data_IF_743307800287
#
_entry.id   IF_743307800287
#
_cell.length_a   1.000
_cell.length_b   1.000
_cell.length_c   1.000
_cell.angle_alpha   90.00
_cell.angle_beta   90.00
_cell.angle_gamma   90.00
#
_symmetry.space_group_name_H-M   'P 1'
#
loop_
_entity.id
_entity.type
_entity.pdbx_description
1 polymer ?
#
# COMPACT_ATOMS: atom_id res chain seq x y z
N UNK A 1 -2.47 4.43 -3.98
CA UNK A 1 -1.38 3.26 -3.90
C UNK A 1 -1.20 2.45 -4.32
N UNK A 2 -0.18 1.73 -4.00
CA UNK A 2 0.50 0.90 -4.68
C UNK A 2 -0.01 -0.48 -4.00
N UNK A 3 -0.61 -1.59 -5.02
CA UNK A 3 -1.05 -2.72 -4.33
C UNK A 3 -0.13 -4.00 -4.72
N UNK A 4 0.22 -4.69 -4.06
CA UNK A 4 1.56 -5.46 -4.79
C UNK A 4 0.87 -6.64 -4.44
N UNK A 5 0.87 -7.47 -5.74
CA UNK A 5 0.77 -8.69 -5.97
C UNK A 5 1.76 -9.88 -5.57
N UNK A 6 1.26 -10.60 -4.59
CA UNK A 6 1.58 -11.69 -4.45
C UNK A 6 1.88 -13.06 -5.89
N UNK A 7 3.38 -13.31 -5.88
CA UNK A 7 3.51 -14.05 -7.02
C UNK A 7 2.98 -15.57 -7.08
N UNK A 8 1.63 -15.91 -6.91
CA UNK A 8 1.05 -17.58 -6.90
C UNK A 8 1.41 -18.05 -7.95
N UNK A 9 1.24 -17.91 -8.79
CA UNK A 9 2.17 -18.57 -10.14
C UNK A 9 3.15 -18.83 -10.19
N UNK A 10 4.35 -18.49 -9.69
CA UNK A 10 5.78 -18.73 -9.05
C UNK A 10 5.48 -20.04 -8.12
N UNK A 11 4.49 -20.05 -7.36
CA UNK A 11 4.57 -21.48 -6.39
C UNK A 11 3.91 -21.95 -6.96
N UNK A 12 4.84 -23.18 -7.57
CA UNK A 12 4.46 -24.41 -7.99
C UNK A 12 3.62 -25.67 -7.12
N UNK A 13 3.67 -25.23 -6.06
CA UNK A 13 3.68 -26.77 -5.18
C UNK A 13 2.36 -26.10 -4.63
N UNK A 14 0.81 -27.08 -4.47
CA UNK A 14 0.33 -26.49 -3.97
C UNK A 14 0.50 -26.92 -2.15
N UNK A 15 -0.65 -25.80 -1.60
CA UNK A 15 -0.71 -26.17 0.07
C UNK A 15 1.35 -25.86 0.42
N UNK A 16 2.21 -24.57 -0.53
CA UNK A 16 3.16 -24.74 -0.24
C UNK A 16 3.30 -23.56 1.09
N UNK A 17 4.65 -24.43 2.20
CA UNK A 17 5.33 -23.52 3.20
C UNK A 17 5.95 -22.92 2.92
N UNK A 18 6.00 -21.27 2.95
CA UNK A 18 6.67 -20.74 2.84
C UNK A 18 7.20 -19.25 3.79
N UNK A 19 8.75 -18.80 3.63
CA UNK A 19 9.15 -17.62 4.29
C UNK A 19 9.08 -16.86 3.70
N UNK A 20 8.33 -15.69 4.19
CA UNK A 20 8.75 -14.27 4.10
C UNK A 20 9.85 -13.94 4.16
N UNK A 21 10.43 -12.70 3.32
CA UNK A 21 11.83 -12.34 3.62
C UNK A 21 11.88 -10.67 2.88
N UNK A 22 11.22 -9.64 4.28
CA UNK A 22 11.09 -8.38 4.20
C UNK A 22 9.37 -8.32 4.58
N UNK A 23 9.02 -7.35 5.92
CA UNK A 23 8.22 -7.35 6.59
C UNK A 23 7.61 -5.77 6.63
N UNK A 24 8.42 -5.02 5.68
CA UNK A 24 7.73 -3.52 5.00
C UNK A 24 6.02 -3.55 4.48
N UNK A 25 6.30 -2.51 3.54
CA UNK A 25 5.01 -2.29 2.79
C UNK A 25 4.35 -3.81 1.95
N UNK A 26 5.13 -4.06 1.48
CA UNK A 26 5.22 -5.40 0.26
C UNK A 26 5.01 -6.64 1.22
N UNK A 27 5.91 -6.88 2.00
CA UNK A 27 5.97 -7.87 3.08
C UNK A 27 4.07 -8.18 3.67
N UNK A 28 3.98 -6.84 4.11
CA UNK A 28 2.51 -7.04 4.88
C UNK A 28 1.44 -7.14 4.01
N UNK A 29 1.40 -6.58 2.79
CA UNK A 29 0.29 -6.92 1.15
C UNK A 29 0.76 -8.32 1.15
N UNK A 30 1.92 -9.34 0.80
CA UNK A 30 2.11 -10.85 0.30
C UNK A 30 1.39 -11.63 1.81
N UNK A 31 1.73 -11.09 2.85
CA UNK A 31 1.30 -12.07 3.68
C UNK A 31 -0.52 -11.64 3.94
N UNK A 32 -1.46 -11.31 3.52
CA UNK A 32 -2.51 -10.88 3.72
C UNK A 32 -3.19 -11.41 2.59
N UNK A 33 -2.46 -11.72 1.63
CA UNK A 33 -2.77 -12.45 0.37
C UNK A 33 -2.48 -13.99 0.72
N UNK A 34 -1.45 -14.10 1.34
CA UNK A 34 -1.34 -15.74 1.41
C UNK A 34 -2.23 -16.47 2.93
N UNK A 35 -2.67 -15.52 3.56
CA UNK A 35 -3.81 -16.00 4.67
C UNK A 35 -5.18 -16.31 4.27
N UNK A 36 -5.48 -15.77 2.87
CA UNK A 36 -7.00 -16.10 2.05
C UNK A 36 -6.32 -16.78 1.24
N UNK A 37 -5.44 -17.50 1.07
CA UNK A 37 -5.15 -18.65 0.01
C UNK A 37 -4.56 -20.12 0.46
N UNK A 38 -4.49 -21.61 -0.37
CA UNK A 38 -3.82 -22.20 0.36
C UNK A 38 -2.37 -22.38 0.91
N UNK A 39 -1.97 -20.97 0.55
CA UNK A 39 -0.15 -20.86 1.10
C UNK A 39 -0.08 -20.69 2.54
N UNK A 40 1.18 -21.67 3.19
CA UNK A 40 1.53 -21.62 3.95
C UNK A 40 2.33 -20.89 4.37
N UNK A 41 2.22 -19.35 5.56
CA UNK A 41 3.20 -18.76 5.71
C UNK A 41 3.80 -19.30 6.78
N UNK A 42 5.10 -19.60 7.09
CA UNK A 42 5.60 -20.32 8.13
C UNK A 42 6.10 -19.08 9.57
N UNK A 43 7.15 -18.20 9.06
CA UNK A 43 7.78 -17.12 9.31
C UNK A 43 7.76 -16.15 8.36
N UNK A 44 8.17 -14.82 8.77
CA UNK A 44 8.83 -13.90 8.39
C UNK A 44 10.70 -13.56 8.42
N UNK A 45 10.69 -12.72 8.00
CA UNK A 45 12.23 -12.82 8.43
C UNK A 45 12.30 -11.32 8.03
N UNK A 46 13.21 -10.47 8.40
CA UNK A 46 13.14 -8.99 8.14
C UNK A 46 14.66 -8.32 8.80
N UNK A 47 15.62 -7.28 8.12
CA UNK A 47 17.08 -6.64 8.50
C UNK A 47 16.89 -5.62 9.82
N UNK A 48 15.82 -5.34 9.70
CA UNK A 48 15.67 -4.59 11.16
C UNK A 48 15.82 -5.06 11.91
N UNK A 49 16.77 -4.70 12.89
CA UNK A 49 16.81 -5.88 14.75
C UNK A 49 16.05 -5.70 15.25
N UNK A 50 15.20 -4.72 15.37
CA UNK A 50 13.95 -4.46 16.57
C UNK A 50 12.79 -5.13 16.47
N UNK A 51 12.44 -5.89 15.40
CA UNK A 51 11.05 -7.27 15.10
C UNK A 51 11.44 -8.10 16.01
N UNK A 52 12.48 -8.81 16.12
CA UNK A 52 12.55 -10.17 16.59
C UNK A 52 11.88 -11.04 17.24
N UNK A 53 10.72 -10.49 18.09
CA UNK A 53 9.26 -11.01 18.74
C UNK A 53 8.25 -10.59 18.05
N UNK A 54 8.31 -9.80 17.08
CA UNK A 54 6.63 -9.21 16.83
C UNK A 54 5.84 -10.31 16.07
N UNK A 55 4.53 -10.88 16.98
CA UNK A 55 3.54 -11.64 15.85
C UNK A 55 2.69 -10.38 15.42
N UNK A 56 2.66 -10.17 14.12
CA UNK A 56 2.19 -9.92 13.27
C UNK A 56 0.73 -10.59 12.20
N UNK A 57 -0.20 -10.85 12.73
CA UNK A 57 -1.44 -11.99 12.20
C UNK A 57 -0.91 -13.44 12.68
N UNK A 58 -0.06 -13.54 13.44
CA UNK A 58 -0.07 -15.07 14.36
C UNK A 58 1.43 -15.34 13.29
N UNK A 59 1.87 -14.52 12.18
CA UNK A 59 2.96 -14.75 12.07
C UNK A 59 4.01 -14.07 12.80
N UNK A 60 4.94 -14.96 13.24
CA UNK A 60 6.59 -14.65 13.64
C UNK A 60 7.42 -13.91 12.69
N UNK A 61 8.21 -12.40 13.17
CA UNK A 61 9.54 -11.90 12.11
C UNK A 61 10.16 -12.56 13.32
N UNK A 62 11.32 -12.60 12.45
CA UNK A 62 12.80 -13.33 12.80
C UNK A 62 13.47 -12.46 12.46
N UNK A 63 14.97 -12.57 12.48
CA UNK A 63 16.40 -12.04 12.02
C UNK A 63 16.50 -13.23 10.68
N UNK A 64 17.27 -12.64 9.91
CA UNK A 64 17.31 -12.87 8.10
C UNK A 64 18.28 -14.45 8.70
N UNK A 65 19.46 -14.65 9.62
CA UNK A 65 20.42 -15.40 9.97
C UNK A 65 19.35 -17.02 10.85
N UNK A 66 17.41 -16.79 10.89
CA UNK A 66 17.37 -17.96 11.54
C UNK A 66 16.80 -18.40 10.00
N UNK A 67 17.01 -18.22 9.30
CA UNK A 67 17.32 -19.18 7.77
C UNK A 67 18.15 -20.12 7.60
N UNK A 68 19.38 -20.03 8.13
CA UNK A 68 20.35 -21.34 8.13
C UNK A 68 20.14 -22.41 9.67
N UNK A 69 19.16 -22.42 10.44
CA UNK A 69 19.08 -23.00 11.12
C UNK A 69 17.99 -24.23 10.24
N UNK A 70 17.39 -23.63 9.55
CA UNK A 70 16.47 -25.15 8.44
C UNK A 70 17.54 -25.94 8.30
N UNK A 71 16.20 -27.01 8.05
CA UNK A 71 16.56 -27.95 7.37
C UNK A 71 15.93 -27.87 5.97
N UNK A 72 15.95 -28.32 4.87
CA UNK A 72 15.87 -28.35 3.44
C UNK A 72 14.22 -28.72 3.43
N UNK A 73 13.81 -29.19 3.64
CA UNK A 73 12.24 -30.15 3.95
C UNK A 73 11.52 -29.69 4.93
N UNK A 74 12.36 -28.57 5.52
CA UNK A 74 10.97 -27.55 6.66
C UNK A 74 10.36 -26.68 5.92
N UNK A 75 10.56 -26.08 4.78
CA UNK A 75 9.94 -25.20 3.74
C UNK A 75 10.25 -25.61 2.00
N UNK A 76 9.10 -24.64 1.57
CA UNK A 76 9.25 -25.11 0.11
C UNK A 76 9.90 -24.21 -0.69
N UNK A 77 9.81 -23.01 -0.52
CA UNK A 77 9.88 -21.82 -1.13
C UNK A 77 10.53 -20.06 0.01
N UNK A 78 11.56 -19.38 0.09
CA UNK A 78 11.61 -17.94 0.42
C UNK A 78 11.05 -17.16 -0.74
N UNK A 79 10.36 -16.44 -0.27
CA UNK A 79 9.87 -14.91 -1.03
C UNK A 79 9.73 -13.74 -0.87
N UNK A 80 11.17 -13.24 -1.42
CA UNK A 80 11.52 -11.83 -1.14
C UNK A 80 10.65 -10.66 -2.21
N UNK A 81 10.23 -10.11 -0.43
CA UNK A 81 9.03 -9.23 -0.78
C UNK A 81 9.61 -7.70 -0.47
N UNK A 82 10.35 -7.33 -1.61
CA UNK A 82 10.39 -6.08 -1.78
C UNK A 82 10.36 -5.43 -3.06
N UNK A 83 10.03 -4.32 -2.81
CA UNK A 83 9.88 -3.11 -4.02
C UNK A 83 11.09 -2.25 -4.57
N UNK A 84 12.77 -2.63 -4.33
CA UNK A 84 13.42 -2.12 -4.95
C UNK A 84 14.25 -3.27 -5.77
N UNK A 85 14.74 -3.58 -6.79
CA UNK A 85 15.94 -4.81 -7.43
C UNK A 85 17.28 -4.80 -6.59
N UNK A 86 17.65 -3.87 -6.33
CA UNK A 86 19.10 -3.63 -5.97
C UNK A 86 18.88 -4.24 -4.24
N UNK A 87 18.05 -4.22 -3.84
CA UNK A 87 17.74 -4.75 -2.48
C UNK A 87 17.32 -6.17 -2.59
N UNK A 88 16.86 -6.51 -3.38
CA UNK A 88 16.58 -8.00 -3.43
C UNK A 88 17.27 -8.94 -4.12
N UNK A 89 18.47 -8.17 -5.14
CA UNK A 89 19.72 -8.53 -5.14
C UNK A 89 20.42 -8.89 -4.21
N UNK A 90 20.70 -7.68 -3.39
CA UNK A 90 21.37 -8.37 -2.37
C UNK A 90 21.23 -9.66 -0.95
N UNK A 91 19.15 -9.54 -1.02
CA UNK A 91 19.05 -10.51 -0.59
C UNK A 91 19.14 -11.94 -0.67
N UNK A 92 18.84 -11.91 -2.37
CA UNK A 92 18.99 -13.23 -3.20
C UNK A 92 20.55 -13.75 -3.01
N UNK A 93 21.38 -12.78 -3.10
CA UNK A 93 22.81 -13.18 -2.60
C UNK A 93 23.28 -13.82 -1.18
N UNK A 94 22.44 -13.09 -0.46
CA UNK A 94 22.48 -13.23 0.94
C UNK A 94 21.89 -15.03 1.21
N UNK A 95 20.81 -15.33 0.71
CA UNK A 95 20.21 -16.47 0.88
C UNK A 95 21.13 -17.53 0.09
N UNK A 96 21.32 -17.33 -1.02
CA UNK A 96 22.38 -18.06 -2.18
C UNK A 96 23.82 -18.65 -0.83
N UNK A 97 24.45 -17.61 0.05
CA UNK A 97 25.24 -17.71 0.43
C UNK A 97 24.89 -18.45 1.77
N UNK A 98 23.71 -18.50 2.44
CA UNK A 98 23.55 -19.56 3.56
C UNK A 98 23.02 -20.81 3.17
N UNK A 99 23.44 -21.25 1.77
CA UNK A 99 23.58 -22.51 1.10
C UNK A 99 22.20 -23.06 0.93
N UNK A 100 20.92 -22.19 0.25
CA UNK A 100 19.65 -22.44 -0.37
C UNK A 100 19.59 -22.49 -1.55
N UNK A 101 19.24 -23.52 -2.53
CA UNK A 101 18.98 -23.09 -3.41
C UNK A 101 18.14 -22.56 -4.24
N UNK A 102 18.98 -21.19 -5.88
CA UNK A 102 18.30 -20.76 -6.38
C UNK A 102 16.52 -20.70 -6.39
N UNK A 103 16.70 -22.13 -7.02
CA UNK A 103 15.30 -22.40 -7.52
C UNK A 103 14.47 -22.39 -6.58
N UNK A 104 14.61 -22.01 -5.01
CA UNK A 104 13.71 -22.11 -3.86
C UNK A 104 13.30 -20.40 -3.56
N UNK A 105 14.11 -19.43 -4.19
CA UNK A 105 14.26 -18.41 -3.58
C UNK A 105 13.21 -17.60 -5.05
N UNK A 106 11.85 -16.95 -4.17
CA UNK A 106 11.25 -15.99 -5.35
C UNK A 106 11.07 -15.18 -5.11
N UNK A 107 11.80 -13.99 -6.18
CA UNK A 107 11.86 -13.09 -6.28
C UNK A 107 10.71 -12.41 -7.51
N UNK A 108 9.59 -11.72 -7.11
CA UNK A 108 8.76 -11.18 -8.30
C UNK A 108 8.06 -10.03 -7.64
N UNK A 109 7.64 -8.60 -8.57
CA UNK A 109 7.46 -8.36 -8.49
C UNK A 109 6.28 -7.33 -9.26
N UNK A 110 5.14 -7.44 -8.84
CA UNK A 110 3.76 -6.47 -9.49
C UNK A 110 3.09 -5.99 -8.82
N UNK A 111 2.35 -4.97 -9.39
CA UNK A 111 1.51 -3.84 -8.32
C UNK A 111 0.79 -3.30 -9.39
N UNK A 112 -0.20 -2.99 -8.63
CA UNK A 112 -1.23 -2.51 -9.08
C UNK A 112 -0.86 -0.95 -8.48
N UNK A 113 -0.67 0.06 -9.05
CA UNK A 113 -0.60 1.04 -8.86
C UNK A 113 -1.84 2.25 -9.09
N UNK A 114 -2.51 2.65 -8.29
CA UNK A 114 -3.56 3.79 -8.41
C UNK A 114 -3.45 5.00 -8.73
N UNK A 115 -2.00 5.68 -8.72
CA UNK A 115 -1.82 6.30 -9.28
C UNK A 115 -1.54 6.60 -10.75
N UNK A 116 -1.42 4.83 -11.17
CA UNK A 116 -1.43 5.81 -13.18
C UNK A 116 -2.18 6.32 -13.44
N UNK A 117 -3.40 5.78 -13.14
CA UNK A 117 -5.34 6.69 -13.51
C UNK A 117 -4.71 8.00 -13.48
N UNK A 118 -3.85 8.76 -12.18
CA UNK A 118 -3.76 10.22 -12.02
C UNK A 118 -3.51 10.58 -13.01
N UNK A 119 -2.32 9.87 -13.71
CA UNK A 119 -0.91 10.37 -14.47
C UNK A 119 -1.39 10.31 -15.74
N UNK A 120 -2.20 9.07 -15.94
CA UNK A 120 -2.30 9.11 -17.89
C UNK A 120 -4.09 8.67 -18.07
N UNK A 121 -4.86 9.55 -17.57
CA UNK A 121 -6.47 9.35 -17.61
C UNK A 121 -6.76 8.86 -19.26
N UNK A 122 -5.54 9.51 -20.39
CA UNK A 122 -6.09 8.76 -21.93
C UNK A 122 -6.15 7.71 -22.27
N UNK A 123 -5.07 6.29 -21.52
CA UNK A 123 -5.42 5.25 -21.26
C UNK A 123 -6.62 4.76 -21.16
N UNK A 124 -7.50 5.06 -19.86
CA UNK A 124 -8.39 4.43 -19.66
C UNK A 124 -9.62 5.14 -19.80
N UNK A 125 -10.30 5.48 -20.82
CA UNK A 125 -11.18 6.47 -20.89
C UNK A 125 -12.35 6.20 -20.37
N UNK A 126 -12.79 5.00 -19.98
CA UNK A 126 -14.20 4.44 -19.66
C UNK A 126 -14.48 4.19 -18.24
N UNK A 127 -13.38 4.80 -17.59
CA UNK A 127 -13.18 4.55 -15.86
C UNK A 127 -12.80 5.74 -15.70
N UNK A 128 -14.40 5.87 -14.02
CA UNK A 128 -14.10 7.12 -13.43
C UNK A 128 -13.56 6.42 -11.99
N UNK A 129 -12.08 6.99 -11.95
CA UNK A 129 -11.68 6.39 -10.83
C UNK A 129 -12.33 6.98 -9.47
N UNK A 130 -12.23 6.41 -8.43
CA UNK A 130 -12.64 6.62 -7.23
C UNK A 130 -11.78 6.71 -6.02
N UNK A 131 -11.15 7.96 -5.43
CA UNK A 131 -10.55 8.26 -4.46
C UNK A 131 -11.07 8.17 -3.49
N UNK A 132 -12.42 8.00 -3.07
CA UNK A 132 -13.14 7.34 -1.94
C UNK A 132 -13.17 6.20 -1.23
N UNK A 133 -13.31 6.03 -0.36
CA UNK A 133 -13.38 4.83 0.54
C UNK A 133 -14.52 3.80 -0.26
N UNK A 134 -15.60 4.61 -0.57
CA UNK A 134 -16.47 3.57 -0.79
C UNK A 134 -17.23 4.37 -2.25
N UNK A 135 -16.63 5.21 -2.83
CA UNK A 135 -17.02 6.15 -3.84
C UNK A 135 -18.23 6.85 -3.78
N UNK A 136 -18.09 8.04 -2.67
CA UNK A 136 -18.72 8.56 -2.21
C UNK A 136 -18.46 10.12 -3.10
N UNK A 137 -17.24 10.42 -3.69
CA UNK A 137 -16.60 11.17 -4.54
C UNK A 137 -17.24 11.41 -5.94
N UNK A 138 -17.52 10.06 -6.31
CA UNK A 138 -18.21 10.07 -7.53
C UNK A 138 -19.39 10.36 -7.65
N UNK A 139 -19.99 9.85 -6.48
CA UNK A 139 -21.35 10.87 -5.87
C UNK A 139 -21.93 12.17 -6.53
N UNK A 140 -20.36 12.40 -5.37
CA UNK A 140 -20.84 14.15 -5.21
C UNK A 140 -20.29 14.70 -6.70
N UNK A 141 -19.26 14.04 -7.56
CA UNK A 141 -18.96 14.74 -8.80
C UNK A 141 -20.27 14.11 -9.89
N UNK A 142 -21.05 13.28 -9.70
CA UNK A 142 -21.95 12.98 -10.61
C UNK A 142 -23.14 13.67 -10.43
N UNK A 143 -23.55 14.16 -8.97
CA UNK A 143 -24.39 15.36 -8.94
C UNK A 143 -24.24 16.99 -9.42
N UNK A 144 -23.15 17.40 -8.52
CA UNK A 144 -22.70 18.59 -10.03
C UNK A 144 -22.58 18.91 -11.47
N UNK A 145 -22.19 17.32 -11.59
CA UNK A 145 -22.62 17.70 -13.52
C UNK A 145 -24.25 17.47 -13.99
N UNK A 146 -24.71 17.07 -12.75
CA UNK A 146 -26.19 17.01 -13.26
C UNK A 146 -26.84 18.51 -12.76
N UNK A 147 -25.86 18.93 -12.02
CA UNK A 147 -26.74 20.32 -12.12
C UNK A 147 -25.61 21.51 -12.55
N UNK A 148 -25.19 21.46 -13.71
CA UNK A 148 -24.23 21.98 -14.67
C UNK A 148 -23.29 23.00 -13.81
N UNK A 149 -22.14 22.26 -12.82
CA UNK A 149 -21.04 22.98 -11.84
C UNK A 149 -20.21 22.15 -12.21
N UNK A 150 -19.62 22.85 -12.64
CA UNK A 150 -18.32 22.18 -13.79
C UNK A 150 -16.87 22.94 -12.27
N UNK A 151 -16.79 23.48 -11.57
CA UNK A 151 -15.62 23.82 -10.82
C UNK A 151 -16.35 23.84 -9.42
N UNK A 152 -16.94 22.98 -8.85
CA UNK A 152 -17.28 23.39 -7.13
C UNK A 152 -16.06 23.97 -6.45
N UNK A 153 -16.48 24.70 -5.17
CA UNK A 153 -15.48 24.89 -4.39
C UNK A 153 -16.08 23.97 -3.25
N UNK A 154 -15.10 23.26 -2.00
CA UNK A 154 -15.32 22.59 -1.21
C UNK A 154 -14.57 22.95 -0.02
N UNK A 155 -15.09 22.31 0.89
CA UNK A 155 -14.23 22.39 2.57
C UNK A 155 -14.16 20.73 3.10
N UNK A 156 -12.87 20.18 3.24
CA UNK A 156 -12.47 18.97 3.15
C UNK A 156 -11.96 19.28 4.57
N UNK A 157 -12.95 19.00 5.63
CA UNK A 157 -12.73 18.47 7.22
C UNK A 157 -12.45 17.16 7.32
N UNK A 158 -11.42 17.07 8.07
CA UNK A 158 -10.79 15.80 7.93
C UNK A 158 -9.83 15.27 7.08
N UNK A 159 -8.94 16.34 6.47
CA UNK A 159 -9.03 15.72 4.73
C UNK A 159 -7.73 14.90 4.74
N UNK A 160 -7.34 13.82 5.57
CA UNK A 160 -6.35 12.89 5.56
C UNK A 160 -5.23 12.82 4.80
N UNK A 161 -5.38 12.08 3.74
CA UNK A 161 -4.37 12.06 2.51
C UNK A 161 -4.91 12.51 1.52
N UNK A 162 -4.01 13.12 0.55
CA UNK A 162 -4.37 14.10 -0.47
C UNK A 162 -5.08 13.47 -1.22
N UNK A 163 -5.14 12.39 -1.83
CA UNK A 163 -5.90 11.41 -2.81
C UNK A 163 -6.12 9.98 -2.36
N UNK A 164 -6.20 9.67 -1.07
CA UNK A 164 -6.03 8.28 -0.81
C UNK A 164 -7.27 8.14 0.15
N UNK A 165 -8.45 7.68 -0.09
CA UNK A 165 -9.98 7.66 0.88
C UNK A 165 -10.24 9.08 1.29
N UNK A 166 -10.02 10.04 0.15
CA UNK A 166 -10.34 11.51 -0.12
C UNK A 166 -11.42 11.82 -0.72
N UNK A 167 -12.09 12.45 -0.15
CA UNK A 167 -13.62 12.58 -1.04
C UNK A 167 -13.88 14.04 -2.13
N UNK A 168 -12.52 14.63 -1.98
CA UNK A 168 -12.41 15.83 -2.42
C UNK A 168 -10.83 15.87 -3.46
N UNK A 169 -10.64 14.88 -3.48
CA UNK A 169 -9.52 14.34 -4.58
C UNK A 169 -9.80 14.96 -6.65
N UNK A 170 -10.96 13.84 -6.41
CA UNK A 170 -11.79 14.04 -7.97
C UNK A 170 -11.76 15.34 -8.36
N UNK A 171 -12.11 16.24 -7.40
CA UNK A 171 -13.26 17.40 -7.82
C UNK A 171 -11.67 18.04 -8.03
N UNK A 172 -10.88 18.23 -7.13
CA UNK A 172 -9.28 18.89 -7.41
C UNK A 172 -8.68 18.55 -8.82
N UNK A 173 -8.74 17.09 -9.00
CA UNK A 173 -8.03 16.98 -10.43
C UNK A 173 -8.63 17.51 -11.45
N UNK A 174 -10.33 17.53 -11.57
CA UNK A 174 -10.84 17.63 -12.27
C UNK A 174 -11.00 19.90 -12.46
N UNK A 175 -9.53 20.11 -11.75
CA UNK A 175 -9.68 21.64 -11.57
C UNK A 175 -10.55 22.16 -10.99
N UNK A 176 -11.34 21.88 -9.54
CA UNK A 176 -11.63 22.41 -9.11
C UNK A 176 -10.77 23.06 -7.28
N UNK A 177 -10.98 23.80 -6.80
CA UNK A 177 -10.10 24.27 -5.34
C UNK A 177 -11.06 24.20 -3.71
N UNK A 178 -10.15 24.26 -2.90
CA UNK A 178 -11.14 24.46 -1.75
C UNK A 178 -10.23 25.01 -0.89
N UNK A 179 -10.85 24.42 0.52
CA UNK A 179 -10.01 24.42 1.87
C UNK A 179 -9.91 22.72 2.47
N UNK A 180 -8.90 22.48 2.75
CA UNK A 180 -8.59 21.26 3.25
C UNK A 180 -8.31 21.82 4.65
N UNK A 181 -8.94 20.76 5.87
CA UNK A 181 -8.32 20.95 7.23
C UNK A 181 -8.34 19.46 7.84
N UNK A 182 -7.59 19.33 8.52
CA UNK A 182 -7.03 18.39 9.56
C UNK A 182 -6.23 18.90 10.85
N UNK A 183 -6.32 18.11 12.32
CA UNK A 183 -5.61 18.32 13.37
C UNK A 183 -4.19 18.02 13.34
N UNK A 184 -3.95 16.60 12.44
CA UNK A 184 -2.79 16.11 12.42
C UNK A 184 -1.83 17.14 11.38
N UNK A 185 -0.33 17.53 11.47
CA UNK A 185 0.10 18.29 11.27
C UNK A 185 0.91 17.79 9.54
N UNK A 186 1.07 16.65 9.82
CA UNK A 186 1.51 15.31 8.72
C UNK A 186 0.78 15.31 7.48
N UNK A 187 -0.45 15.30 7.75
CA UNK A 187 -1.78 15.53 6.66
C UNK A 187 -1.38 16.88 5.55
N UNK A 188 -1.38 18.00 6.67
CA UNK A 188 -1.65 19.09 6.25
C UNK A 188 0.08 19.04 5.68
N UNK A 189 1.05 18.75 6.03
CA UNK A 189 2.74 18.83 5.24
C UNK A 189 2.46 18.52 3.47
N UNK A 190 1.67 17.50 3.95
CA UNK A 190 1.78 16.55 2.57
C UNK A 190 0.72 16.95 1.83
N UNK A 191 -0.60 17.55 2.26
CA UNK A 191 -1.22 18.61 1.52
C UNK A 191 -1.09 19.55 0.80
N UNK A 192 0.04 20.04 1.46
CA UNK A 192 0.97 21.39 0.84
C UNK A 192 1.83 21.61 0.17
N UNK A 193 2.36 20.16 -0.93
CA UNK A 193 3.07 19.42 -1.19
C UNK A 193 2.25 19.08 -2.80
N UNK A 194 1.01 18.08 -2.39
CA UNK A 194 0.41 17.76 -3.30
C UNK A 194 -0.65 18.50 -4.22
N UNK A 195 -1.56 19.71 -2.99
CA UNK A 195 -2.57 20.28 -3.64
C UNK A 195 -2.02 21.31 -3.45
N UNK A 196 -1.26 22.13 -4.16
CA UNK A 196 -0.95 23.56 -3.65
C UNK A 196 -1.82 24.69 -4.30
N UNK A 197 -2.68 24.46 -4.91
CA UNK A 197 -3.70 25.18 -5.35
C UNK A 197 -4.95 24.94 -4.05
N UNK A 198 -4.91 24.37 -3.28
CA UNK A 198 -5.94 24.49 -2.02
C UNK A 198 -5.46 25.30 -0.88
N UNK A 199 -6.22 25.71 -0.21
CA UNK A 199 -5.49 26.37 1.45
C UNK A 199 -5.96 25.20 2.34
N UNK A 200 -4.70 24.89 2.62
CA UNK A 200 -4.56 23.90 3.27
C UNK A 200 -4.43 24.68 5.40
N UNK A 201 -5.13 23.98 6.34
CA UNK A 201 -5.40 24.44 7.11
C UNK A 201 -4.77 23.22 8.77
N UNK A 202 -3.99 23.43 9.53
CA UNK A 202 -3.23 22.65 10.58
C UNK A 202 -4.61 22.78 11.49
N UNK A 203 -5.46 22.77 11.40
CA UNK A 203 -6.59 22.89 13.05
C UNK A 203 -7.33 22.19 13.15
N UNK A 204 -7.80 21.97 14.62
CA UNK A 204 -8.87 20.99 15.00
C UNK A 204 -10.53 21.78 14.38
N UNK A 205 -11.23 21.46 14.13
CA UNK A 205 -12.80 21.62 14.02
C UNK A 205 -13.45 20.79 15.41
N UNK A 206 -14.64 22.36 16.10
CA UNK A 206 -15.11 21.38 17.09
C UNK A 206 -16.32 22.55 16.70
N UNK A 207 -17.60 21.72 17.16
CA UNK A 207 -18.85 22.37 17.33
C UNK A 207 -19.06 23.41 18.53
N UNK A 208 -18.56 24.90 18.39
CA UNK A 208 -18.75 25.32 19.55
C UNK A 208 -20.43 25.68 20.03
N UNK A 209 -21.50 25.54 20.11
CA UNK A 209 -23.02 26.05 20.39
C UNK A 209 -22.53 27.36 21.12
N UNK A 210 -23.84 28.46 20.89
CA UNK A 210 -23.78 29.55 21.42
C UNK A 210 -24.85 29.36 22.38
N UNK A 211 -24.75 29.45 23.54
CA UNK A 211 -25.60 28.88 24.60
C UNK A 211 -26.54 30.38 24.85
#
# INVERSE_FOLDING_TARGET
MRIYKFPFEKVKKDNARIILYGMGNVGKQYLAQCMSSHIKVLFAVDGHNELSFVKMHDVQVYNPKKISELEDHQFDYIVIAMDHDENAKDIKEFIIQLGIPEEKIIYYIDYYDSRKYLRAPELYPWHNPSFSWFGEDLIVSGLFKCMGVDKPTYLDVGCNHPYEGNNTALLYLTGASGVNIDANPNCIQLMNIERPDDVNVCVGVCGGGIL
#
